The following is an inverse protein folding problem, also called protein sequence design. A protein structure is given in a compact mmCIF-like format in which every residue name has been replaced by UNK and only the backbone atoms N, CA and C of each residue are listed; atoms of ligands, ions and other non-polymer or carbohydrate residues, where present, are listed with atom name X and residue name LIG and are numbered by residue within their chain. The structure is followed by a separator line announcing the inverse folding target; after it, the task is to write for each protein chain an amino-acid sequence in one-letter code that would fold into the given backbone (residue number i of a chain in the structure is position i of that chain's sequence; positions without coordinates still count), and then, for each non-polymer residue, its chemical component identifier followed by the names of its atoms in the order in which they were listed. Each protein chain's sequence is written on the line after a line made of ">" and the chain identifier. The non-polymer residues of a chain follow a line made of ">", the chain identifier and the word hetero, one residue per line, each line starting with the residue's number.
data_IF_950612210377
#
_entry.id   IF_950612210377
#
_cell.length_a   1.000
_cell.length_b   1.000
_cell.length_c   1.000
_cell.angle_alpha   90.00
_cell.angle_beta   90.00
_cell.angle_gamma   90.00
#
_symmetry.space_group_name_H-M   'P 1'
#
loop_
_entity.id
_entity.type
_entity.pdbx_description
1 polymer ?
#
# COMPACT_ATOMS: atom_id res chain seq x y z
N UNK A 1 19.11 19.12 15.16
CA UNK A 1 18.65 18.35 14.33
C UNK A 1 16.99 18.56 13.73
N UNK A 2 17.02 19.64 13.03
CA UNK A 2 15.59 20.17 12.19
C UNK A 2 15.30 19.34 11.91
N UNK A 3 13.96 17.98 11.98
CA UNK A 3 13.61 17.25 11.27
C UNK A 3 12.15 17.27 11.21
N UNK A 4 11.88 18.04 9.77
CA UNK A 4 10.40 18.19 9.37
C UNK A 4 9.95 17.25 8.13
N UNK A 5 9.30 16.20 8.33
CA UNK A 5 8.43 15.60 7.54
C UNK A 5 7.75 14.86 7.98
N UNK A 6 6.37 15.05 8.32
CA UNK A 6 5.33 14.74 9.46
C UNK A 6 4.19 13.99 8.50
N UNK A 7 4.12 13.59 7.21
CA UNK A 7 3.53 12.51 6.32
C UNK A 7 3.95 11.28 6.25
N UNK A 8 3.78 10.22 6.12
CA UNK A 8 4.31 9.32 5.68
C UNK A 8 2.98 9.06 4.08
N UNK A 9 3.31 9.32 3.08
CA UNK A 9 2.60 8.35 1.78
C UNK A 9 2.77 7.37 1.30
N UNK A 10 2.24 6.31 1.02
CA UNK A 10 2.46 5.35 0.36
C UNK A 10 1.63 4.91 -0.94
N UNK A 11 2.61 3.83 -1.62
CA UNK A 11 2.08 3.47 -3.09
C UNK A 11 1.26 1.67 -2.68
N UNK A 12 -0.06 1.66 -3.14
CA UNK A 12 -0.42 0.35 -2.88
C UNK A 12 -0.71 -0.19 -4.29
N UNK A 13 -0.03 -1.49 -4.37
CA UNK A 13 -0.88 -2.28 -5.49
C UNK A 13 -1.35 -3.61 -5.04
N UNK A 14 -2.24 -4.01 -5.50
CA UNK A 14 -3.23 -4.84 -5.16
C UNK A 14 -4.07 -5.72 -6.53
N UNK A 15 -4.19 -7.11 -6.05
CA UNK A 15 -5.21 -7.83 -6.55
C UNK A 15 -6.26 -8.24 -5.30
N UNK A 16 -7.65 -7.92 -6.29
CA UNK A 16 -8.69 -8.44 -5.58
C UNK A 16 -9.65 -9.15 -6.18
N UNK A 17 -10.73 -9.73 -5.32
CA UNK A 17 -11.37 -10.86 -5.92
C UNK A 17 -13.04 -10.22 -5.51
N UNK A 18 -13.80 -9.85 -6.43
CA UNK A 18 -15.25 -9.31 -5.89
C UNK A 18 -16.47 -10.44 -5.59
N UNK A 19 -16.80 -10.23 -4.23
CA UNK A 19 -18.18 -11.41 -4.00
C UNK A 19 -19.32 -10.35 -3.86
N UNK A 20 -20.26 -10.74 -5.06
CA UNK A 20 -21.74 -9.95 -5.01
C UNK A 20 -22.91 -10.39 -4.50
N UNK A 21 -22.98 -9.76 -3.13
CA UNK A 21 -24.20 -9.51 -2.28
C UNK A 21 -25.38 -9.09 -3.40
N UNK A 22 -25.46 -7.73 -3.28
CA UNK A 22 -26.56 -7.18 -4.27
C UNK A 22 -25.54 -6.00 -5.41
N UNK A 23 -26.65 -4.95 -5.73
CA UNK A 23 -26.01 -4.29 -6.51
C UNK A 23 -24.80 -2.83 -5.66
N UNK A 24 -25.66 -2.98 -4.36
CA UNK A 24 -24.49 -1.82 -3.65
C UNK A 24 -23.62 -2.30 -2.41
N UNK A 25 -23.61 -3.47 -2.53
CA UNK A 25 -22.69 -4.35 -1.69
C UNK A 25 -22.10 -5.47 -2.21
N UNK A 26 -20.79 -5.69 -2.35
CA UNK A 26 -19.79 -6.41 -3.21
C UNK A 26 -18.61 -6.45 -2.11
N UNK A 27 -18.77 -7.48 -0.97
CA UNK A 27 -17.53 -7.82 -0.17
C UNK A 27 -16.44 -7.72 -1.40
N UNK A 28 -14.87 -7.94 -1.03
CA UNK A 28 -14.00 -8.22 -1.51
C UNK A 28 -12.83 -8.50 -0.49
N UNK A 29 -12.02 -9.75 -1.23
CA UNK A 29 -10.45 -9.90 -0.64
C UNK A 29 -9.47 -9.49 -1.29
N UNK A 30 -8.65 -9.22 -0.56
CA UNK A 30 -7.73 -8.10 -1.46
C UNK A 30 -6.14 -8.52 -0.93
N UNK A 31 -5.07 -8.95 -1.79
CA UNK A 31 -3.89 -8.95 -1.29
C UNK A 31 -3.12 -7.75 -2.24
N UNK A 32 -2.43 -7.19 -1.46
CA UNK A 32 -1.67 -6.08 -1.69
C UNK A 32 -0.41 -5.72 -1.25
N UNK A 33 0.37 -5.72 -2.15
CA UNK A 33 1.96 -4.83 -1.86
C UNK A 33 1.77 -2.92 -1.64
N UNK A 34 2.81 -2.57 -0.78
CA UNK A 34 2.95 -1.41 -0.36
C UNK A 34 4.35 -0.96 -0.16
N UNK A 35 4.63 0.29 -0.82
CA UNK A 35 6.03 0.89 -1.21
C UNK A 35 5.82 1.81 -0.52
N UNK A 36 7.42 2.50 0.14
CA UNK A 36 7.20 4.14 0.03
C UNK A 36 8.39 3.95 1.17
N UNK A 37 9.12 6.01 0.90
CA UNK A 37 10.37 5.82 1.90
C UNK A 37 9.79 6.72 2.86
N UNK A 38 10.71 6.47 3.98
CA UNK A 38 10.51 7.12 5.39
C UNK A 38 11.25 8.03 5.42
N UNK A 39 12.33 8.03 5.49
CA UNK A 39 13.75 8.93 5.87
C UNK A 39 14.90 8.53 5.39
N UNK A 40 15.03 9.64 4.72
CA UNK A 40 16.38 9.90 5.08
C UNK A 40 17.34 11.15 5.56
N UNK A 41 18.28 10.63 6.32
CA UNK A 41 18.71 11.53 7.77
C UNK A 41 20.77 11.65 7.43
N UNK A 42 20.73 12.95 6.89
CA UNK A 42 22.08 13.21 6.75
C UNK A 42 23.42 14.20 7.23
N UNK A 43 24.31 13.63 7.46
CA UNK A 43 25.24 14.92 8.32
C UNK A 43 26.37 14.74 7.18
N UNK A 44 26.38 16.02 7.23
CA UNK A 44 27.93 16.75 6.26
C UNK A 44 28.76 17.36 7.36
N UNK A 45 29.53 17.50 7.24
CA UNK A 45 30.85 18.41 7.42
C UNK A 45 30.42 20.11 7.16
N UNK A 46 31.17 21.08 7.33
CA UNK A 46 32.30 22.36 6.76
C UNK A 46 32.38 22.52 5.04
N UNK A 47 32.53 21.61 4.58
CA UNK A 47 32.52 21.47 3.28
C UNK A 47 32.00 20.42 2.37
N UNK A 48 30.94 20.21 2.71
CA UNK A 48 29.76 19.59 2.43
C UNK A 48 29.78 18.35 1.86
N UNK A 49 30.74 17.49 2.87
CA UNK A 49 31.34 16.21 2.74
C UNK A 49 30.62 15.40 3.72
N UNK A 50 29.87 14.45 3.11
CA UNK A 50 28.90 13.54 3.29
C UNK A 50 29.72 12.63 4.69
N UNK A 51 29.50 12.85 6.22
CA UNK A 51 30.42 12.29 7.15
C UNK A 51 28.95 10.99 7.71
N UNK A 52 27.85 11.20 7.86
CA UNK A 52 26.78 9.96 8.10
C UNK A 52 25.80 9.73 6.94
N UNK A 53 24.78 8.96 6.71
CA UNK A 53 23.66 8.50 6.11
C UNK A 53 23.26 7.59 7.20
N UNK A 54 21.66 7.67 7.12
CA UNK A 54 20.82 6.72 7.47
C UNK A 54 19.67 7.13 6.55
N UNK A 55 19.48 5.89 5.75
CA UNK A 55 18.49 6.09 5.05
C UNK A 55 17.54 4.73 5.54
N UNK A 56 15.92 5.22 5.55
CA UNK A 56 15.22 4.03 6.00
C UNK A 56 14.02 3.54 4.76
N UNK A 57 13.76 2.73 4.46
CA UNK A 57 12.67 2.42 3.64
C UNK A 57 11.97 1.02 4.26
N UNK A 58 10.32 1.04 3.48
CA UNK A 58 9.51 -0.17 3.98
C UNK A 58 9.08 -0.41 2.86
N UNK A 59 9.08 -1.76 3.04
CA UNK A 59 7.93 -2.94 1.98
C UNK A 59 6.96 -4.08 3.01
N UNK A 60 5.82 -3.61 2.68
CA UNK A 60 4.74 -3.91 3.29
C UNK A 60 4.12 -5.04 2.44
N UNK A 61 3.38 -6.75 2.93
CA UNK A 61 2.89 -7.31 1.95
C UNK A 61 1.81 -7.35 3.02
N UNK A 62 0.45 -7.07 2.68
CA UNK A 62 -1.35 -7.21 3.43
C UNK A 62 -2.17 -8.03 2.88
N UNK A 63 -3.05 -8.69 3.63
CA UNK A 63 -4.31 -9.34 3.03
C UNK A 63 -5.55 -8.06 3.53
N UNK A 64 -6.56 -8.01 3.03
CA UNK A 64 -7.69 -7.13 3.39
C UNK A 64 -8.71 -7.94 3.62
N UNK A 65 -10.20 -7.49 3.90
CA UNK A 65 -11.35 -7.97 3.82
C UNK A 65 -12.18 -6.63 4.09
N UNK A 66 -12.45 -6.02 2.97
CA UNK A 66 -13.06 -5.12 2.16
C UNK A 66 -14.82 -4.86 2.10
N UNK A 67 -15.89 -4.85 2.86
CA UNK A 67 -17.26 -4.54 2.82
C UNK A 67 -17.49 -3.25 1.77
N UNK A 68 -16.98 -3.40 0.69
CA UNK A 68 -16.86 -2.41 -0.26
C UNK A 68 -18.45 -2.06 -0.88
N UNK A 69 -18.83 -0.61 -0.72
CA UNK A 69 -20.05 -0.12 -1.05
C UNK A 69 -19.92 0.67 -2.25
N UNK A 70 -20.66 0.13 -3.62
CA UNK A 70 -20.75 0.99 -4.54
C UNK A 70 -22.22 1.91 -5.19
N UNK A 71 -21.63 2.91 -5.50
CA UNK A 71 -22.39 3.98 -6.08
C UNK A 71 -22.63 4.67 -7.41
N UNK A 72 -23.28 5.24 -8.25
CA UNK A 72 -23.05 5.62 -9.37
C UNK A 72 -22.76 4.70 -10.41
N UNK A 73 -22.65 5.24 -12.24
CA UNK A 73 -23.06 4.18 -13.24
C UNK A 73 -24.44 4.36 -13.57
N UNK A 74 -24.34 3.71 -14.97
CA UNK A 74 -25.55 4.38 -15.45
C UNK A 74 -26.17 3.09 -15.77
N UNK A 75 -26.42 2.17 -14.58
CA UNK A 75 -27.56 1.51 -13.98
C UNK A 75 -26.93 0.84 -13.08
N UNK A 76 -27.56 0.66 -11.81
CA UNK A 76 -26.56 -0.04 -10.60
C UNK A 76 -26.91 -1.68 -10.85
N UNK A 77 -27.87 -1.89 -11.32
CA UNK A 77 -28.10 -2.79 -12.08
C UNK A 77 -27.12 -3.90 -12.91
N UNK A 78 -26.33 -3.05 -13.74
CA UNK A 78 -25.17 -3.72 -14.78
C UNK A 78 -23.97 -2.59 -14.38
N UNK A 79 -23.34 -3.12 -13.11
CA UNK A 79 -22.09 -2.54 -12.48
C UNK A 79 -20.92 -2.82 -13.70
N UNK A 80 -21.25 -3.16 -14.81
CA UNK A 80 -20.41 -3.17 -16.28
C UNK A 80 -19.47 -2.48 -16.43
N UNK A 81 -19.94 -1.03 -16.37
CA UNK A 81 -19.37 0.14 -17.03
C UNK A 81 -18.51 1.17 -16.19
N UNK A 82 -18.39 1.30 -14.87
CA UNK A 82 -17.76 1.70 -14.00
C UNK A 82 -18.67 2.40 -13.03
N UNK A 83 -17.87 2.26 -11.99
CA UNK A 83 -18.77 3.06 -10.96
C UNK A 83 -17.90 3.47 -9.92
N UNK A 84 -18.11 4.58 -8.71
CA UNK A 84 -18.25 4.90 -7.64
C UNK A 84 -17.78 3.67 -6.10
N UNK A 85 -17.00 3.95 -5.25
CA UNK A 85 -16.45 3.09 -4.18
C UNK A 85 -16.62 3.86 -2.96
N UNK A 86 -16.77 3.07 -1.90
CA UNK A 86 -16.41 3.25 -0.93
C UNK A 86 -16.25 1.92 0.07
N UNK A 87 -14.74 2.00 0.72
CA UNK A 87 -13.52 0.37 1.08
C UNK A 87 -13.57 0.89 2.27
N UNK A 88 -14.45 0.71 3.19
CA UNK A 88 -14.33 0.47 4.66
C UNK A 88 -13.32 -0.98 4.78
N UNK A 89 -12.24 -1.02 5.38
CA UNK A 89 -10.88 -1.75 4.99
C UNK A 89 -10.68 -2.31 6.40
N UNK A 90 -10.59 -3.80 6.74
CA UNK A 90 -9.79 -4.43 7.72
C UNK A 90 -8.58 -4.83 7.05
N UNK A 91 -7.43 -5.12 7.23
CA UNK A 91 -5.97 -5.06 6.88
C UNK A 91 -5.46 -6.31 7.98
N UNK A 92 -4.74 -7.07 7.45
CA UNK A 92 -3.70 -7.99 8.00
C UNK A 92 -2.44 -7.66 7.45
N UNK A 93 -1.51 -6.85 8.21
CA UNK A 93 0.12 -6.52 7.11
C UNK A 93 1.19 -6.37 7.72
N UNK A 94 2.08 -7.64 7.16
CA UNK A 94 3.47 -7.84 7.42
C UNK A 94 4.19 -6.77 6.76
N UNK A 95 5.01 -5.92 7.74
CA UNK A 95 5.41 -4.57 7.59
C UNK A 95 7.12 -5.28 7.71
N UNK A 96 8.03 -4.86 6.57
CA UNK A 96 9.54 -5.14 6.62
C UNK A 96 9.99 -3.79 6.54
N UNK A 97 10.56 -3.14 7.64
CA UNK A 97 11.53 -1.78 7.17
C UNK A 97 12.67 -2.36 7.36
N UNK A 98 13.58 -1.57 6.53
CA UNK A 98 15.22 -2.07 6.75
C UNK A 98 15.78 -0.37 7.02
N UNK A 99 17.05 -0.36 7.37
CA UNK A 99 17.89 0.73 7.59
C UNK A 99 19.32 0.47 6.51
N UNK A 100 19.70 1.79 6.19
CA UNK A 100 20.88 1.61 5.72
C UNK A 100 21.60 2.96 6.23
N UNK A 101 22.96 2.10 7.05
CA UNK A 101 23.77 3.42 7.39
C UNK A 101 24.78 3.18 6.87
N UNK A 102 25.65 4.75 6.53
CA UNK A 102 27.30 4.69 6.27
C UNK A 102 27.71 5.59 7.41
N UNK A 103 28.87 5.33 7.94
CA UNK A 103 29.47 6.45 8.47
C UNK A 103 30.72 6.39 7.90
N UNK A 104 31.94 8.09 7.93
CA UNK A 104 32.71 7.71 7.61
C UNK A 104 33.41 9.01 8.91
N UNK A 105 34.89 8.15 8.88
CA UNK A 105 35.68 8.72 10.07
C UNK A 105 36.33 10.37 9.73
N UNK A 106 35.55 11.86 9.98
CA UNK A 106 36.05 13.02 9.28
C UNK A 106 37.72 13.12 9.69
N UNK A 107 38.23 12.48 10.86
CA UNK A 107 39.46 12.83 11.17
C UNK A 107 40.57 11.60 10.87
N UNK A 108 40.46 10.64 10.33
CA UNK A 108 41.01 9.73 9.35
C UNK A 108 40.56 9.34 8.72
N UNK A 109 40.00 9.71 7.26
CA UNK A 109 39.54 8.64 6.20
C UNK A 109 40.51 7.47 5.66
N UNK A 110 41.52 7.01 6.05
CA UNK A 110 42.05 5.54 6.07
C UNK A 110 41.74 4.93 7.17
N UNK A 111 40.82 5.08 7.94
CA UNK A 111 40.61 4.28 8.87
C UNK A 111 39.12 3.60 8.28
N UNK A 112 39.22 3.74 6.81
CA UNK A 112 37.52 3.18 6.51
C UNK A 112 36.08 3.48 6.41
N UNK A 113 35.35 2.62 5.97
CA UNK A 113 34.03 3.45 6.26
C UNK A 113 33.32 2.30 6.34
N UNK A 114 32.29 2.39 7.53
CA UNK A 114 31.49 1.74 8.29
C UNK A 114 30.33 1.57 7.08
N UNK A 115 29.75 0.79 6.87
CA UNK A 115 28.56 0.45 6.21
C UNK A 115 27.56 -0.68 6.42
N UNK A 116 26.66 -0.65 7.14
CA UNK A 116 25.62 -1.58 7.88
C UNK A 116 24.12 -1.90 7.35
N UNK A 117 23.55 -2.91 7.40
CA UNK A 117 22.25 -3.06 6.77
C UNK A 117 21.62 -3.81 8.06
N UNK A 118 20.62 -3.54 8.06
CA UNK A 118 19.49 -4.01 9.33
C UNK A 118 18.19 -3.76 8.93
N UNK A 119 17.48 -4.81 9.12
CA UNK A 119 16.13 -4.97 8.88
C UNK A 119 15.04 -5.59 10.62
N UNK A 120 13.83 -4.92 10.29
CA UNK A 120 12.88 -5.14 11.60
C UNK A 120 11.38 -5.66 11.00
N UNK A 121 10.73 -6.45 11.41
CA UNK A 121 9.69 -7.18 10.90
C UNK A 121 8.41 -6.90 12.17
N UNK A 122 7.64 -7.21 11.86
CA UNK A 122 6.39 -7.17 12.51
C UNK A 122 4.80 -7.31 11.16
N UNK A 123 3.72 -7.64 12.00
CA UNK A 123 2.64 -8.14 11.31
C UNK A 123 1.63 -7.22 12.17
N UNK A 124 0.40 -6.47 11.87
CA UNK A 124 -0.01 -5.75 12.14
C UNK A 124 -1.80 -5.70 11.63
N UNK A 125 -2.41 -5.53 12.49
CA UNK A 125 -4.07 -5.42 11.79
C UNK A 125 -4.38 -4.02 11.87
N UNK A 126 -4.81 -3.41 11.14
CA UNK A 126 -5.30 -1.76 10.58
C UNK A 126 -7.02 -2.32 10.17
N UNK A 127 -7.65 -1.15 10.42
CA UNK A 127 -9.02 -0.36 10.19
C UNK A 127 -8.56 0.91 9.28
N UNK A 128 -9.40 0.85 7.76
CA UNK A 128 -8.86 1.69 7.38
C UNK A 128 -10.43 2.64 6.41
N UNK A 129 -9.99 3.74 5.85
CA UNK A 129 -11.24 3.87 4.56
C UNK A 129 -10.64 4.15 3.17
N UNK A 130 -11.09 3.70 2.42
CA UNK A 130 -11.00 4.13 0.65
C UNK A 130 -11.76 4.56 0.40
N UNK A 131 -11.74 5.64 -1.40
CA UNK A 131 -12.85 5.95 -1.54
C UNK A 131 -11.73 5.51 -3.22
N UNK A 132 -12.59 5.44 -4.16
CA UNK A 132 -12.39 5.54 -5.35
C UNK A 132 -13.37 5.14 -6.36
N UNK A 133 -12.73 4.90 -7.90
CA UNK A 133 -13.55 4.73 -8.95
C UNK A 133 -12.87 3.25 -9.93
N UNK A 134 -14.06 2.50 -10.18
CA UNK A 134 -13.85 1.53 -10.77
C UNK A 134 -14.18 1.67 -12.21
N UNK A 135 -13.31 0.85 -13.06
CA UNK A 135 -13.55 0.47 -14.45
C UNK A 135 -13.49 -0.81 -14.81
N UNK A 136 -14.19 -1.44 -15.70
CA UNK A 136 -14.23 -2.37 -16.00
C UNK A 136 -13.05 -2.48 -17.81
N UNK A 137 -11.96 -3.25 -17.81
CA UNK A 137 -11.47 -3.71 -18.62
C UNK A 137 -12.00 -4.15 -20.02
N UNK A 138 -12.77 -5.32 -19.68
CA UNK A 138 -13.37 -5.94 -21.13
C UNK A 138 -14.41 -6.17 -20.70
N UNK A 139 -15.64 -6.22 -21.98
CA UNK A 139 -16.76 -6.31 -22.39
C UNK A 139 -17.15 -7.89 -22.05
N UNK A 140 -16.00 -8.76 -21.81
CA UNK A 140 -16.18 -10.21 -22.47
C UNK A 140 -15.99 -10.96 -20.71
N UNK A 141 -14.91 -10.21 -20.10
CA UNK A 141 -14.59 -10.54 -18.64
C UNK A 141 -15.00 -9.61 -17.95
N UNK A 142 -14.97 -10.17 -16.42
CA UNK A 142 -15.58 -9.20 -15.03
C UNK A 142 -14.25 -8.27 -14.47
N UNK A 143 -12.79 -9.06 -15.23
CA UNK A 143 -11.98 -8.22 -15.16
C UNK A 143 -12.14 -6.41 -14.85
N UNK A 144 -11.22 -6.42 -14.42
CA UNK A 144 -11.60 -4.43 -13.65
C UNK A 144 -10.61 -4.13 -13.15
N UNK A 145 -10.15 -2.82 -13.18
CA UNK A 145 -9.12 -1.89 -12.37
C UNK A 145 -10.01 -0.41 -11.44
N UNK A 146 -9.94 -0.43 -9.98
CA UNK A 146 -9.92 0.38 -9.92
C UNK A 146 -8.69 1.70 -9.29
N UNK A 147 -8.89 2.93 -9.09
CA UNK A 147 -7.74 4.06 -8.75
C UNK A 147 -8.67 4.41 -7.08
N UNK A 148 -7.84 4.32 -6.49
CA UNK A 148 -8.39 4.87 -5.12
C UNK A 148 -7.07 5.43 -4.06
N UNK A 149 -8.12 6.16 -3.48
CA UNK A 149 -7.32 6.99 -2.46
C UNK A 149 -7.91 6.26 -1.11
N UNK A 150 -6.77 5.88 -0.25
CA UNK A 150 -6.96 5.18 0.75
C UNK A 150 -6.45 6.38 2.21
N UNK A 151 -6.93 6.20 3.50
CA UNK A 151 -6.53 6.59 4.53
C UNK A 151 -6.96 5.16 5.43
N UNK A 152 -5.59 5.27 5.69
CA UNK A 152 -5.05 3.25 6.48
C UNK A 152 -4.60 4.22 7.75
N UNK A 153 -4.98 3.10 9.26
CA UNK A 153 -4.10 3.60 10.35
C UNK A 153 -3.36 2.40 10.21
N UNK A 154 -2.43 2.21 9.19
CA UNK A 154 -0.87 1.59 9.39
C UNK A 154 -0.20 2.19 10.07
N UNK A 155 0.51 2.32 11.09
CA UNK A 155 1.66 2.71 11.76
C UNK A 155 2.96 2.12 11.30
N UNK A 156 3.10 2.52 9.77
CA UNK A 156 4.57 2.08 9.47
C UNK A 156 5.51 2.45 9.89
N UNK A 157 5.57 3.90 11.02
CA UNK A 157 6.50 4.35 11.53
C UNK A 157 7.47 3.64 12.60
N UNK A 158 6.32 2.98 13.65
CA UNK A 158 6.69 1.82 14.28
C UNK A 158 7.21 0.79 14.12
N UNK A 159 7.21 0.15 13.18
CA UNK A 159 8.39 -0.98 12.48
C UNK A 159 9.93 0.05 12.02
N UNK A 160 9.85 1.22 11.43
CA UNK A 160 10.57 2.20 11.72
C UNK A 160 11.58 2.57 12.84
N UNK A 161 10.57 2.84 13.68
CA UNK A 161 10.79 3.19 15.31
C UNK A 161 12.36 2.34 16.06
N UNK A 162 12.02 0.64 16.21
CA UNK A 162 12.56 0.02 16.32
C UNK A 162 14.04 -0.30 15.21
N UNK A 163 13.91 0.08 14.34
CA UNK A 163 15.39 0.01 13.61
C UNK A 163 16.70 0.02 14.41
N UNK A 164 17.79 -0.31 14.44
CA UNK A 164 18.90 0.66 14.92
C UNK A 164 19.79 1.78 14.57
N UNK A 165 19.61 2.77 15.44
CA UNK A 165 20.18 3.76 15.81
C UNK A 165 18.91 4.71 15.36
N UNK A 166 17.82 4.01 15.36
CA UNK A 166 16.91 5.06 15.54
C UNK A 166 16.66 5.57 17.10
N UNK A 167 17.01 6.75 17.21
CA UNK A 167 16.64 7.69 18.36
C UNK A 167 15.55 8.62 18.89
N UNK A 168 14.36 8.61 17.96
CA UNK A 168 13.31 9.02 18.17
C UNK A 168 12.52 7.96 17.64
N UNK A 169 11.59 8.14 18.40
CA UNK A 169 10.16 7.18 18.22
C UNK A 169 9.24 7.74 17.18
N UNK A 170 9.50 7.28 15.82
CA UNK A 170 8.97 7.57 14.48
C UNK A 170 7.30 7.23 14.73
N UNK A 171 6.25 8.26 15.57
CA UNK A 171 5.11 7.25 15.41
C UNK A 171 4.02 8.10 14.17
N UNK A 172 4.45 7.54 12.94
CA UNK A 172 3.87 8.06 12.12
C UNK A 172 2.06 6.79 12.07
N UNK A 173 1.25 7.36 12.45
CA UNK A 173 -0.20 7.15 12.80
C UNK A 173 -1.07 7.28 11.69
N UNK A 174 -1.60 6.95 10.84
CA UNK A 174 -2.38 7.46 9.81
C UNK A 174 -2.26 8.18 8.78
N UNK A 175 -1.93 7.10 7.71
CA UNK A 175 -1.12 7.06 6.07
C UNK A 175 -2.16 7.56 5.18
N UNK A 176 -1.88 8.07 3.92
CA UNK A 176 -2.57 8.28 3.24
C UNK A 176 -1.94 7.60 1.83
N UNK A 177 -2.49 6.71 0.99
CA UNK A 177 -2.62 6.10 -0.08
C UNK A 177 -3.11 6.53 -1.35
N UNK A 178 -2.65 6.23 -2.39
CA UNK A 178 -2.77 6.32 -3.62
C UNK A 178 -2.53 4.91 -3.81
N UNK A 179 -3.35 4.01 -4.68
CA UNK A 179 -3.46 2.40 -4.62
C UNK A 179 -4.49 1.85 -6.25
N UNK A 180 -3.80 1.36 -7.02
CA UNK A 180 -4.88 0.74 -8.05
C UNK A 180 -4.68 -1.08 -7.87
N UNK A 181 -5.82 -1.06 -8.09
CA UNK A 181 -6.63 -2.28 -7.63
C UNK A 181 -6.72 -3.25 -9.08
N UNK A 182 -6.28 -4.16 -8.91
CA UNK A 182 -6.60 -5.30 -10.14
C UNK A 182 -7.66 -6.06 -9.79
N UNK A 183 -8.96 -6.64 -9.96
CA UNK A 183 -10.07 -7.11 -10.39
C UNK A 183 -9.66 -8.55 -11.21
N UNK A 184 -9.74 -9.71 -10.64
CA UNK A 184 -9.55 -10.83 -11.32
C UNK A 184 -10.84 -11.37 -11.67
N UNK A 185 -11.41 -11.03 -12.78
CA UNK A 185 -12.75 -11.33 -13.56
C UNK A 185 -13.07 -13.14 -13.35
N UNK A 186 -13.76 -14.01 -13.40
CA UNK A 186 -14.22 -15.25 -13.90
C UNK A 186 -14.88 -14.86 -15.28
N UNK A 187 -14.53 -15.63 -16.64
CA UNK A 187 -15.57 -15.71 -17.70
C UNK A 187 -16.91 -15.47 -17.39
N UNK A 188 -18.06 -14.79 -18.06
CA UNK A 188 -19.12 -15.16 -18.22
C UNK A 188 -19.39 -16.72 -18.99
N UNK A 189 -19.95 -18.25 -18.59
CA UNK A 189 -20.35 -18.66 -19.27
C UNK A 189 -21.22 -18.78 -19.90
N UNK A 190 -21.11 -18.57 -21.38
CA UNK A 190 -21.82 -18.75 -22.35
C UNK A 190 -23.34 -19.62 -22.01
N UNK A 191 -24.27 -19.37 -21.36
CA UNK A 191 -25.41 -20.20 -21.59
C UNK A 191 -26.07 -20.57 -22.90
N UNK A 192 -25.30 -21.56 -23.17
CA UNK A 192 -25.55 -22.08 -24.41
C UNK A 192 -27.03 -22.09 -24.83
N UNK A 193 -27.40 -21.50 -25.74
CA UNK A 193 -28.45 -21.89 -26.71
C UNK A 193 -28.60 -23.63 -26.35
N UNK A 194 -29.66 -23.68 -26.32
CA UNK A 194 -29.91 -25.33 -26.40
C UNK A 194 -30.51 -25.80 -28.29
N UNK A 195 -30.02 -26.52 -28.45
CA UNK A 195 -30.90 -26.27 -30.08
C UNK A 195 -31.95 -27.18 -30.02
N UNK A 196 -33.17 -26.28 -30.12
CA UNK A 196 -34.14 -26.95 -30.02
C UNK A 196 -33.83 -28.28 -31.39
N UNK A 197 -34.36 -28.99 -31.03
CA UNK A 197 -34.34 -30.16 -32.15
C UNK A 197 -35.75 -30.92 -31.86
N UNK A 198 -36.57 -31.00 -32.62
CA UNK A 198 -37.85 -31.46 -32.97
C UNK A 198 -39.23 -30.64 -32.87
#
# INVERSE_FOLDING_TARGET
>A
MDTKWNRSSYVKLGLGTDYRINHWLVPELEANVYFGSLQTQEKTNAQDLLLQSLDRDFRAFGLAFVPKICFGGSELKTLNKGYFQILPRYSLTKIVAKGHFFSQNPTNPAAGTSNETFSYQEVRHSIGLGVGYYTQLSSRNTDGLAFNLYYDNINFGNAVSRLKYSNTPVTIKNAFGIGIQYYIGFSKKNSGTKPLFF
#
